data_IF_851160597852
#
_entry.id   IF_851160597852
#
_cell.length_a   1.000
_cell.length_b   1.000
_cell.length_c   1.000
_cell.angle_alpha   90.00
_cell.angle_beta   90.00
_cell.angle_gamma   90.00
#
_symmetry.space_group_name_H-M   'P 1'
#
loop_
_entity.id
_entity.type
_entity.pdbx_description
1 polymer ?
#
# COMPACT_ATOMS: atom_id res chain seq x y z
N UNK A 1 7.32 0.61 -28.53
CA UNK A 1 6.60 1.23 -27.16
C UNK A 1 5.30 -0.08 -26.36
N UNK A 2 5.81 -0.43 -25.09
CA UNK A 2 5.07 -1.42 -24.73
C UNK A 2 3.63 -0.89 -23.97
N UNK A 3 2.53 -1.32 -24.42
CA UNK A 3 1.48 -1.27 -23.51
C UNK A 3 1.38 -0.60 -22.05
N UNK A 4 1.09 0.21 -21.66
CA UNK A 4 1.29 -0.03 -20.20
C UNK A 4 0.05 -1.05 -19.72
N UNK A 5 0.78 -2.05 -18.82
CA UNK A 5 0.03 -3.20 -18.27
C UNK A 5 -1.66 -2.35 -17.51
N UNK A 6 -2.30 -3.21 -17.65
CA UNK A 6 -3.54 -2.76 -17.23
C UNK A 6 -3.64 -2.51 -15.14
N UNK A 7 -4.19 -1.87 -15.19
CA UNK A 7 -4.53 -1.20 -13.82
C UNK A 7 -4.71 -2.37 -12.75
N UNK A 8 -3.71 -2.91 -11.85
CA UNK A 8 -4.18 -4.15 -10.73
C UNK A 8 -4.86 -3.72 -9.72
N UNK A 9 -5.42 -4.24 -8.59
CA UNK A 9 -5.88 -4.32 -7.67
C UNK A 9 -4.87 -5.15 -6.41
N UNK A 10 -4.28 -4.50 -5.59
CA UNK A 10 -3.10 -4.59 -4.97
C UNK A 10 -3.43 -4.74 -3.05
N UNK A 11 -3.72 -5.67 -2.25
CA UNK A 11 -3.20 -5.63 -0.82
C UNK A 11 -2.11 -5.90 -0.38
N UNK A 12 -1.47 -5.32 0.68
CA UNK A 12 -0.17 -5.73 1.06
C UNK A 12 -0.56 -5.75 2.58
N UNK A 13 -0.03 -6.69 2.92
CA UNK A 13 -0.02 -7.24 4.21
C UNK A 13 1.23 -6.89 5.13
N UNK A 14 1.13 -5.48 6.48
CA UNK A 14 2.87 -6.13 6.71
C UNK A 14 2.76 -4.61 7.52
N UNK A 15 4.14 -4.59 8.12
CA UNK A 15 4.45 -2.68 8.95
C UNK A 15 4.32 -2.24 8.30
N UNK A 16 3.63 -1.16 8.09
CA UNK A 16 3.82 0.27 7.50
C UNK A 16 4.96 1.45 7.78
N UNK A 17 5.20 1.32 8.94
CA UNK A 17 6.68 1.93 9.33
C UNK A 17 7.87 1.14 8.71
N UNK A 18 7.68 0.17 8.34
CA UNK A 18 9.05 -0.46 7.53
C UNK A 18 9.20 0.15 6.55
N UNK A 19 10.87 0.69 6.32
CA UNK A 19 11.16 1.61 5.43
C UNK A 19 11.43 -0.03 3.50
N UNK A 20 11.18 -1.14 3.90
CA UNK A 20 10.91 -2.60 3.25
C UNK A 20 9.63 -2.38 2.63
N UNK A 21 8.39 -2.52 3.73
CA UNK A 21 7.74 -2.20 3.05
C UNK A 21 7.01 -1.15 2.05
N UNK A 22 7.13 0.23 2.32
CA UNK A 22 7.05 1.14 1.88
C UNK A 22 7.82 1.59 0.35
N UNK A 23 8.98 0.82 0.46
CA UNK A 23 9.94 1.12 -0.93
C UNK A 23 9.28 0.19 -1.60
N UNK A 24 9.04 -1.33 -1.63
CA UNK A 24 8.53 -2.01 -2.18
C UNK A 24 7.00 -1.20 -2.86
N UNK A 25 6.25 -0.98 -1.83
CA UNK A 25 4.41 -0.74 -2.34
C UNK A 25 4.62 0.62 -3.27
N UNK A 26 5.36 1.69 -2.80
CA UNK A 26 5.48 3.04 -3.31
C UNK A 26 5.23 2.81 -4.94
N UNK A 27 6.03 1.97 -6.18
CA UNK A 27 6.51 2.04 -7.00
C UNK A 27 5.15 1.78 -7.91
N UNK A 28 4.58 0.59 -7.11
CA UNK A 28 3.01 0.08 -7.47
C UNK A 28 1.92 1.02 -7.68
N UNK A 29 1.71 2.31 -6.05
CA UNK A 29 0.78 2.99 -6.06
C UNK A 29 1.56 4.03 -7.49
N UNK A 30 2.63 4.45 -7.74
CA UNK A 30 3.57 5.33 -8.75
C UNK A 30 2.90 5.17 -9.97
N UNK A 31 2.65 3.66 -10.60
CA UNK A 31 2.16 3.34 -11.62
C UNK A 31 0.65 3.52 -12.06
N UNK A 32 0.35 3.97 -11.39
CA UNK A 32 -0.98 3.74 -11.25
C UNK A 32 -2.41 2.64 -10.86
N UNK A 33 -1.79 1.35 -10.38
CA UNK A 33 -2.43 0.67 -9.41
C UNK A 33 -3.11 1.22 -8.51
N UNK A 34 -4.30 0.10 -7.75
CA UNK A 34 -5.04 0.46 -6.76
C UNK A 34 -4.85 -0.42 -5.49
N UNK A 35 -4.04 0.61 -4.78
CA UNK A 35 -2.81 -0.08 -3.79
C UNK A 35 -3.86 0.13 -2.28
N UNK A 36 -3.82 -1.09 -1.76
CA UNK A 36 -4.18 -1.03 -0.29
C UNK A 36 -3.64 -1.69 0.64
N UNK A 37 -3.14 -0.80 2.05
CA UNK A 37 -2.74 -1.51 2.30
C UNK A 37 -3.12 -2.14 3.68
N UNK A 38 -3.25 -2.98 4.85
CA UNK A 38 -3.45 -3.52 5.63
C UNK A 38 -2.49 -3.92 6.82
N UNK A 39 -2.59 -3.41 7.95
CA UNK A 39 -1.89 -3.28 9.16
C UNK A 39 -2.22 -3.18 10.36
N UNK A 40 -2.02 -3.29 11.69
CA UNK A 40 -2.37 -3.28 12.86
C UNK A 40 -1.97 -2.38 13.11
N UNK A 41 -1.26 -1.35 13.08
CA UNK A 41 -1.06 0.09 13.37
C UNK A 41 -0.41 0.72 12.09
N UNK A 42 -1.22 2.25 12.52
CA UNK A 42 -1.19 3.14 12.02
C UNK A 42 -0.07 3.59 11.25
N UNK A 43 0.17 3.98 9.95
CA UNK A 43 1.89 4.93 10.09
C UNK A 43 1.75 6.04 10.45
N UNK A 44 2.66 6.64 11.29
CA UNK A 44 3.28 8.20 11.36
C UNK A 44 2.70 8.66 10.43
N UNK A 45 3.56 8.66 9.20
CA UNK A 45 3.35 9.47 8.27
C UNK A 45 2.43 8.42 6.80
N UNK A 46 1.62 9.75 6.33
CA UNK A 46 0.33 9.14 5.13
C UNK A 46 1.71 8.63 4.17
N UNK A 47 1.21 7.60 3.46
CA UNK A 47 1.49 6.86 1.94
C UNK A 47 1.25 7.36 0.98
N UNK A 48 1.57 8.49 0.12
CA UNK A 48 1.20 8.65 -1.08
C UNK A 48 0.63 7.26 -1.95
N UNK A 49 -0.65 7.48 -2.65
CA UNK A 49 -1.12 6.82 -3.28
C UNK A 49 -1.75 5.62 -2.97
N UNK A 50 -1.51 5.27 -1.78
CA UNK A 50 -1.78 4.61 -1.25
C UNK A 50 -3.29 4.04 -0.02
N UNK A 51 -4.18 3.44 -0.19
CA UNK A 51 -5.41 3.47 0.57
C UNK A 51 -4.85 2.56 2.04
N UNK A 52 -5.00 3.33 3.58
CA UNK A 52 -4.35 2.62 4.57
C UNK A 52 -5.78 2.01 4.98
N UNK A 53 -5.60 0.68 5.76
CA UNK A 53 -6.53 0.26 6.77
C UNK A 53 -6.22 0.10 7.85
N UNK A 54 -6.46 0.33 8.75
CA UNK A 54 -5.92 0.04 9.88
C UNK A 54 -6.54 -0.89 10.60
N UNK A 55 -6.35 -2.60 11.11
CA UNK A 55 -6.85 -3.50 11.93
C UNK A 55 -6.98 -3.00 13.36
N UNK A 56 -8.57 -3.10 13.78
CA UNK A 56 -8.93 -2.75 15.38
C UNK A 56 -9.60 -4.28 15.59
N UNK A 57 -9.23 -5.24 16.82
CA UNK A 57 -9.81 -5.92 17.42
C UNK A 57 -11.31 -5.42 17.31
N UNK A 58 -12.06 -6.44 16.75
CA UNK A 58 -13.60 -6.57 17.41
C UNK A 58 -14.13 -7.03 18.64
N UNK A 59 -14.39 -6.27 19.39
CA UNK A 59 -15.01 -6.72 20.73
C UNK A 59 -16.26 -7.38 21.43
#
# INVERSE_FOLDING_TARGET
MTKPDAPLRLCILGDLESIHTRRWMQPFAARGHDVHAVSYYPPSLPIEGVTVHALHPQQ
#
